data_IF_307269477538
#
_entry.id   IF_307269477538
#
_cell.length_a   1.000
_cell.length_b   1.000
_cell.length_c   1.000
_cell.angle_alpha   90.00
_cell.angle_beta   90.00
_cell.angle_gamma   90.00
#
_symmetry.space_group_name_H-M   'P 1'
#
loop_
_entity.id
_entity.type
_entity.pdbx_description
1 polymer ?
#
# COMPACT_ATOMS: atom_id res chain seq x y z
N UNK A 1 27.93 -12.10 -8.84
CA UNK A 1 27.59 -10.94 -7.10
C UNK A 1 26.40 -11.61 -7.32
N UNK A 2 25.64 -11.42 -5.89
CA UNK A 2 24.67 -11.73 -5.35
C UNK A 2 23.42 -10.28 -5.59
N UNK A 3 22.26 -10.87 -6.36
CA UNK A 3 21.33 -10.06 -6.77
C UNK A 3 20.36 -9.32 -5.60
N UNK A 4 20.92 -8.90 -4.49
CA UNK A 4 20.09 -8.34 -3.77
C UNK A 4 19.72 -6.90 -3.53
N UNK A 5 18.57 -6.51 -3.21
CA UNK A 5 17.96 -5.64 -2.78
C UNK A 5 17.72 -4.90 -2.00
N UNK A 6 17.85 -4.14 -0.87
CA UNK A 6 17.23 -4.22 0.58
C UNK A 6 16.23 -2.93 0.66
N UNK A 7 15.29 -3.36 1.38
CA UNK A 7 13.65 -3.04 1.03
C UNK A 7 13.36 -2.82 2.19
N UNK A 8 12.16 -1.59 2.29
CA UNK A 8 11.47 -1.10 3.29
C UNK A 8 10.41 -1.28 3.30
N UNK A 9 9.93 -1.65 4.48
CA UNK A 9 7.79 -1.87 4.77
C UNK A 9 7.74 -0.72 5.89
N UNK A 10 7.28 0.17 6.29
CA UNK A 10 7.03 1.83 6.75
C UNK A 10 5.78 1.59 7.60
N UNK A 11 5.44 1.40 9.08
CA UNK A 11 4.52 0.98 9.94
C UNK A 11 4.38 2.57 10.62
N UNK A 12 3.17 2.81 9.98
CA UNK A 12 2.55 4.32 10.55
C UNK A 12 1.59 4.89 9.89
N UNK A 13 1.02 5.91 10.64
CA UNK A 13 -0.50 6.32 10.21
C UNK A 13 -0.53 8.13 9.57
N UNK A 14 -1.36 8.31 9.31
CA UNK A 14 -1.37 9.93 8.90
C UNK A 14 -1.41 10.80 10.33
N UNK A 15 -0.57 12.01 10.00
CA UNK A 15 -0.29 12.79 11.18
C UNK A 15 -1.75 13.92 11.53
N UNK A 16 -2.68 13.41 11.84
CA UNK A 16 -3.56 14.20 12.13
C UNK A 16 -4.92 14.65 10.84
N UNK A 17 -4.89 13.65 9.75
CA UNK A 17 -5.03 14.31 8.34
C UNK A 17 -4.61 15.96 7.80
N UNK A 18 -3.35 16.02 8.82
CA UNK A 18 -2.83 17.38 8.31
C UNK A 18 -1.69 16.86 6.98
N UNK A 19 -1.65 17.14 5.93
CA UNK A 19 -1.32 16.85 4.81
C UNK A 19 0.57 17.26 4.49
N UNK A 20 0.89 18.38 5.08
CA UNK A 20 1.45 18.97 5.23
C UNK A 20 2.97 17.74 6.40
N UNK A 21 2.08 17.96 7.56
CA UNK A 21 3.13 17.18 8.70
C UNK A 21 3.07 15.68 8.41
N UNK A 22 2.55 14.78 7.58
CA UNK A 22 2.26 13.91 6.74
C UNK A 22 3.27 13.60 5.54
N UNK A 23 3.72 14.66 5.16
CA UNK A 23 4.37 14.71 4.24
C UNK A 23 5.85 14.71 4.73
N UNK A 24 5.90 15.21 5.71
CA UNK A 24 7.20 15.89 6.51
C UNK A 24 7.53 14.22 7.54
N UNK A 25 6.27 13.46 7.57
CA UNK A 25 6.61 12.29 8.44
C UNK A 25 7.21 11.18 7.05
N UNK A 26 6.82 11.49 5.96
CA UNK A 26 6.76 10.29 4.99
C UNK A 26 8.71 10.82 4.32
N UNK A 27 9.16 12.24 4.52
CA UNK A 27 10.44 12.34 3.87
C UNK A 27 11.09 12.11 5.56
N UNK A 28 10.93 12.02 6.66
CA UNK A 28 11.61 11.44 8.00
C UNK A 28 11.97 10.28 7.99
N UNK A 29 10.79 9.32 7.69
CA UNK A 29 10.80 7.83 7.62
C UNK A 29 11.26 7.21 6.43
N UNK A 30 11.18 7.60 5.26
CA UNK A 30 12.48 7.41 3.92
C UNK A 30 13.81 7.57 4.80
N UNK A 31 14.30 8.71 5.07
CA UNK A 31 15.86 9.04 5.57
C UNK A 31 15.71 8.30 6.28
N UNK A 32 15.27 7.86 7.14
CA UNK A 32 15.22 6.89 8.49
C UNK A 32 16.13 5.36 7.51
N UNK A 33 15.40 4.95 6.71
CA UNK A 33 15.30 3.80 5.99
C UNK A 33 15.98 4.32 5.13
N UNK A 34 16.82 4.88 4.68
CA UNK A 34 17.78 5.35 3.96
C UNK A 34 19.24 5.47 4.31
N UNK A 35 19.57 6.16 5.66
CA UNK A 35 20.40 6.19 6.45
C UNK A 35 20.67 5.40 7.41
N UNK A 36 19.79 4.56 8.05
CA UNK A 36 19.87 3.29 8.91
C UNK A 36 20.17 2.29 8.40
N UNK A 37 19.42 2.20 7.29
CA UNK A 37 19.67 0.66 6.79
C UNK A 37 20.35 0.46 5.28
N UNK A 38 20.06 1.65 4.41
CA UNK A 38 20.94 1.50 3.19
C UNK A 38 19.48 0.86 1.68
N UNK A 39 18.10 1.32 2.74
CA UNK A 39 17.05 1.07 1.87
C UNK A 39 17.02 1.58 0.63
N UNK A 40 17.21 0.94 -0.83
CA UNK A 40 16.69 1.30 -2.05
C UNK A 40 15.13 1.64 -2.29
N UNK A 41 14.25 0.71 -1.68
CA UNK A 41 12.70 0.90 -2.05
C UNK A 41 11.85 1.16 -0.53
N UNK A 42 10.98 1.60 -0.55
CA UNK A 42 10.09 1.95 0.56
C UNK A 42 8.65 1.61 0.26
N UNK A 43 8.10 0.84 1.09
CA UNK A 43 6.56 1.25 0.79
C UNK A 43 5.69 1.22 2.04
N UNK A 44 5.02 2.65 2.17
CA UNK A 44 3.85 2.93 3.04
C UNK A 44 2.59 2.44 3.03
N UNK A 45 1.74 2.64 4.07
CA UNK A 45 0.69 1.98 4.00
C UNK A 45 -0.62 2.68 3.29
N UNK A 46 -1.58 1.82 3.35
CA UNK A 46 -2.67 2.16 2.72
C UNK A 46 -3.39 3.40 3.56
N UNK A 47 -3.61 4.56 2.29
CA UNK A 47 -4.32 5.58 2.91
C UNK A 47 -3.82 6.54 4.05
N UNK A 48 -2.58 6.46 3.85
CA UNK A 48 -1.37 7.06 4.49
C UNK A 48 -1.40 8.83 4.72
N UNK A 49 -1.18 9.05 2.89
CA UNK A 49 -1.55 10.70 2.86
C UNK A 49 -3.42 10.57 2.72
N UNK A 50 -3.25 11.57 3.49
CA UNK A 50 -5.05 11.68 3.23
C UNK A 50 -6.05 11.01 4.21
N UNK A 51 -5.55 10.06 4.94
CA UNK A 51 -6.05 9.00 6.12
C UNK A 51 -7.13 8.38 6.01
N UNK A 52 -6.60 7.31 6.84
CA UNK A 52 -7.95 6.33 6.63
C UNK A 52 -8.82 6.53 8.17
N UNK A 53 -10.04 6.73 7.26
CA UNK A 53 -11.06 7.22 8.86
C UNK A 53 -11.50 5.91 9.59
N UNK A 54 -11.06 5.46 10.52
CA UNK A 54 -11.40 4.05 11.22
C UNK A 54 -12.07 4.59 12.12
N UNK A 55 -13.48 3.52 12.13
CA UNK A 55 -14.28 3.89 12.87
C UNK A 55 -15.34 4.84 12.51
N UNK A 56 -15.05 5.82 12.04
CA UNK A 56 -16.53 6.23 11.23
C UNK A 56 -17.31 5.64 10.11
N UNK A 57 -18.48 6.47 10.19
CA UNK A 57 -19.78 5.78 9.45
C UNK A 57 -19.76 6.88 8.33
N UNK A 58 -19.49 7.95 8.74
CA UNK A 58 -19.47 9.12 7.99
C UNK A 58 -21.32 9.74 8.41
N UNK A 59 -22.44 9.25 9.49
CA UNK A 59 -23.34 9.46 9.14
C UNK A 59 -24.20 9.01 8.32
N UNK A 60 -23.82 8.19 7.55
CA UNK A 60 -24.97 7.32 6.90
C UNK A 60 -25.57 5.92 7.30
N UNK A 61 -26.88 6.17 6.87
CA UNK A 61 -27.61 4.73 6.87
C UNK A 61 -28.54 4.38 5.57
N UNK A 62 -28.85 3.39 5.39
CA UNK A 62 -30.13 3.09 4.32
C UNK A 62 -31.08 3.73 4.71
N UNK A 63 -31.42 5.23 3.46
CA UNK A 63 -32.52 6.17 3.06
C UNK A 63 -31.76 7.30 3.55
N UNK A 64 -31.05 7.64 4.39
CA UNK A 64 -30.79 8.68 5.18
C UNK A 64 -29.38 9.19 5.47
N UNK A 65 -28.96 10.66 5.79
CA UNK A 65 -27.38 11.01 5.72
C UNK A 65 -27.52 12.07 7.32
N UNK A 66 -27.02 12.30 8.23
CA UNK A 66 -26.93 12.91 8.95
C UNK A 66 -26.20 14.51 8.53
N UNK A 67 -26.14 15.53 8.61
CA UNK A 67 -25.93 16.93 8.52
C UNK A 67 -24.07 16.86 8.95
N UNK A 68 -23.90 16.50 10.16
CA UNK A 68 -22.73 16.27 10.40
C UNK A 68 -21.64 15.50 9.83
N UNK A 69 -22.09 14.55 9.28
CA UNK A 69 -21.66 13.79 8.46
C UNK A 69 -21.27 14.11 6.54
N UNK A 70 -22.01 14.80 6.30
CA UNK A 70 -21.99 15.63 5.14
C UNK A 70 -20.85 17.04 5.64
N UNK A 71 -20.45 17.11 7.16
CA UNK A 71 -19.65 17.88 7.23
C UNK A 71 -18.29 17.29 7.47
N UNK A 72 -18.23 15.96 8.28
CA UNK A 72 -17.09 15.09 7.69
C UNK A 72 -16.60 14.64 6.35
N UNK A 73 -17.21 14.30 5.96
CA UNK A 73 -17.02 14.23 4.32
C UNK A 73 -16.12 14.92 3.48
N UNK A 74 -16.78 16.85 4.14
CA UNK A 74 -16.38 17.68 3.35
C UNK A 74 -14.59 17.67 3.69
N UNK A 75 -14.51 18.24 4.63
CA UNK A 75 -13.67 18.07 5.66
C UNK A 75 -12.29 17.20 4.85
N UNK A 76 -12.64 15.85 5.43
CA UNK A 76 -12.06 14.27 4.27
C UNK A 76 -11.84 14.72 3.01
N UNK A 77 -12.62 15.34 2.25
CA UNK A 77 -12.35 15.42 0.53
C UNK A 77 -11.37 16.28 0.01
N UNK A 78 -11.81 17.44 1.30
CA UNK A 78 -10.62 18.70 1.19
C UNK A 78 -9.07 18.47 1.77
N UNK A 79 -9.00 17.26 2.64
CA UNK A 79 -7.64 16.71 2.83
C UNK A 79 -6.77 15.81 1.97
N UNK A 80 -7.75 15.28 0.98
CA UNK A 80 -7.23 15.06 -0.17
C UNK A 80 -6.53 14.72 -1.09
N UNK A 81 -5.35 14.79 -1.68
CA UNK A 81 -4.64 14.99 -2.96
C UNK A 81 -5.82 14.89 -4.56
N UNK A 82 -5.36 15.89 -5.17
CA UNK A 82 -4.93 15.25 -6.86
C UNK A 82 -3.97 14.82 -7.17
N UNK A 83 -4.32 14.12 -8.31
CA UNK A 83 -2.33 13.71 -9.02
C UNK A 83 -3.17 14.33 -10.58
N UNK A 84 -1.96 14.94 -11.36
CA UNK A 84 -0.76 15.73 -10.12
C UNK A 84 -1.05 16.42 -9.90
N UNK A 85 -0.51 16.98 -8.34
CA UNK A 85 -0.24 17.92 -7.50
C UNK A 85 1.10 18.66 -6.96
N UNK A 86 0.96 19.22 -6.12
CA UNK A 86 2.28 19.97 -5.45
C UNK A 86 2.54 19.14 -4.01
N UNK A 87 1.92 17.96 -3.29
CA UNK A 87 1.87 17.04 -2.36
C UNK A 87 3.00 15.88 -3.46
N UNK A 88 2.21 15.21 -4.53
CA UNK A 88 2.75 14.40 -5.75
C UNK A 88 4.48 14.93 -5.92
N UNK A 89 4.68 16.12 -6.15
CA UNK A 89 6.43 16.65 -6.33
C UNK A 89 6.51 16.55 -4.90
N UNK A 90 6.71 16.53 -3.63
CA UNK A 90 6.62 16.46 -2.52
C UNK A 90 7.45 15.14 -2.47
N UNK A 91 6.67 13.96 -2.83
CA UNK A 91 7.18 12.83 -2.65
C UNK A 91 7.87 12.49 -3.87
N UNK A 92 8.35 13.50 -5.02
CA UNK A 92 9.10 12.68 -6.28
C UNK A 92 10.28 13.54 -6.00
N UNK A 93 10.13 14.60 -4.82
CA UNK A 93 11.36 15.49 -4.02
C UNK A 93 12.24 14.48 -3.40
N UNK A 94 11.33 13.76 -2.16
CA UNK A 94 11.70 13.23 -1.43
C UNK A 94 12.63 11.61 -2.17
N UNK A 95 11.64 11.58 -3.04
CA UNK A 95 12.56 10.21 -3.78
C UNK A 95 13.79 10.28 -4.34
N UNK A 96 14.39 11.43 -5.16
CA UNK A 96 15.26 11.87 -5.53
C UNK A 96 16.19 12.37 -4.63
N UNK A 97 15.83 12.71 -3.57
CA UNK A 97 17.00 13.31 -2.99
C UNK A 97 17.01 12.16 -1.87
N UNK A 98 16.31 10.70 -1.70
CA UNK A 98 16.87 9.95 -0.65
C UNK A 98 18.05 8.69 -1.63
N UNK A 99 17.27 8.63 -3.01
CA UNK A 99 18.09 7.58 -4.17
C UNK A 99 16.46 6.37 -3.91
N UNK A 100 15.11 6.38 -3.22
CA UNK A 100 14.74 5.61 -2.66
C UNK A 100 13.37 5.69 -3.65
N UNK A 101 13.14 4.45 -4.22
CA UNK A 101 11.58 4.37 -4.43
C UNK A 101 10.68 4.06 -4.01
N UNK A 102 9.50 4.73 -4.34
CA UNK A 102 9.09 5.00 -2.79
C UNK A 102 7.78 4.44 -3.26
N UNK A 103 6.40 3.62 -2.79
CA UNK A 103 4.94 3.03 -3.13
C UNK A 103 4.96 3.67 -1.88
N UNK A 104 3.12 4.54 -2.03
CA UNK A 104 3.14 5.13 -1.12
C UNK A 104 1.08 5.19 -1.33
N UNK A 105 0.58 5.04 -0.21
CA UNK A 105 -0.90 4.66 -0.54
C UNK A 105 -1.47 6.78 0.25
N UNK A 106 -2.19 6.89 -0.89
CA UNK A 106 -3.15 8.23 -0.88
C UNK A 106 -4.16 8.20 -0.96
N UNK A 107 -4.92 9.32 -0.51
CA UNK A 107 -6.69 9.38 -0.42
C UNK A 107 -6.71 10.45 -1.99
N UNK A 108 -6.80 9.99 -2.87
CA UNK A 108 -6.60 10.44 -4.12
C UNK A 108 -8.19 11.32 -4.69
N UNK A 109 -8.27 12.86 -4.76
CA UNK A 109 -9.56 13.33 -5.26
C UNK A 109 -9.64 13.40 -6.61
N UNK A 110 -10.68 13.40 -7.17
CA UNK A 110 -10.87 13.49 -8.33
C UNK A 110 -12.43 13.74 -9.13
N UNK A 111 -12.60 15.31 -9.11
CA UNK A 111 -14.15 16.29 -8.92
C UNK A 111 -14.43 16.03 -7.35
N UNK A 112 -15.60 15.38 -6.93
CA UNK A 112 -16.30 15.38 -5.64
C UNK A 112 -15.83 13.96 -5.70
N UNK A 113 -15.27 13.05 -6.41
CA UNK A 113 -15.02 11.29 -5.58
C UNK A 113 -13.37 11.44 -5.18
N UNK A 114 -13.44 10.74 -4.07
CA UNK A 114 -12.50 10.61 -3.31
C UNK A 114 -12.24 8.65 -4.30
N UNK A 115 -11.16 8.04 -3.95
CA UNK A 115 -9.94 7.10 -4.28
C UNK A 115 -9.07 6.36 -3.60
N UNK A 116 -9.48 5.34 -3.35
CA UNK A 116 -7.88 4.71 -1.76
C UNK A 116 -6.85 4.48 -3.48
N UNK A 117 -5.74 4.97 -3.35
CA UNK A 117 -4.80 4.87 -4.58
C UNK A 117 -3.52 4.59 -4.07
N UNK A 118 -2.35 3.62 -4.86
CA UNK A 118 -1.43 3.88 -4.54
C UNK A 118 -0.56 4.34 -5.29
N UNK A 119 0.53 5.43 -5.02
CA UNK A 119 1.76 6.02 -6.04
C UNK A 119 2.61 5.49 -6.15
N UNK A 120 3.04 5.62 -7.17
CA UNK A 120 4.73 5.02 -7.38
C UNK A 120 5.58 6.42 -8.12
N UNK A 121 6.99 6.52 -6.70
CA UNK A 121 8.07 7.70 -7.43
C UNK A 121 9.40 6.74 -7.49
N UNK A 122 9.98 7.14 -8.87
CA UNK A 122 11.08 6.68 -8.90
C UNK A 122 12.36 7.99 -8.64
N UNK A 123 13.14 7.77 -8.02
CA UNK A 123 14.36 8.74 -8.08
C UNK A 123 14.91 9.61 -8.85
N UNK A 124 14.68 8.73 -9.92
CA UNK A 124 15.66 9.29 -11.35
C UNK A 124 14.35 10.15 -12.15
N UNK A 125 12.91 9.12 -12.39
CA UNK A 125 12.35 9.53 -13.10
C UNK A 125 10.81 10.37 -12.18
N UNK A 126 10.64 10.34 -10.88
CA UNK A 126 9.59 11.38 -10.37
C UNK A 126 8.43 10.30 -10.27
N UNK A 127 7.33 10.96 -10.96
CA UNK A 127 5.94 10.07 -10.23
C UNK A 127 5.89 9.29 -11.82
N UNK A 128 6.04 7.57 -11.87
CA UNK A 128 5.75 6.51 -12.69
C UNK A 128 4.36 5.71 -13.04
N UNK A 129 3.97 5.83 -12.13
CA UNK A 129 2.25 5.47 -11.95
C UNK A 129 1.65 5.27 -10.79
N UNK A 130 0.59 4.82 -11.33
CA UNK A 130 -0.56 4.56 -9.87
C UNK A 130 -1.93 3.90 -10.28
N UNK A 131 -1.75 2.87 -8.75
CA UNK A 131 -3.30 2.08 -9.13
C UNK A 131 -4.03 2.66 -8.10
N UNK A 132 -5.74 2.32 -8.52
CA UNK A 132 -6.60 2.95 -7.94
C UNK A 132 -7.50 1.38 -7.09
N UNK A 133 -7.56 1.29 -6.21
CA UNK A 133 -8.05 0.04 -5.40
C UNK A 133 -9.36 -0.19 -6.63
N UNK A 134 -9.60 -1.48 -6.99
CA UNK A 134 -10.89 -1.83 -7.91
C UNK A 134 -11.97 -2.13 -7.20
N UNK A 135 -12.25 -2.21 -5.83
CA UNK A 135 -13.25 -2.54 -5.14
C UNK A 135 -12.85 -1.91 -3.50
N UNK A 136 -13.28 -1.20 -2.93
CA UNK A 136 -13.81 -0.64 -1.74
C UNK A 136 -14.61 -1.60 -0.91
N UNK A 137 -13.68 -2.02 0.05
CA UNK A 137 -14.77 -3.11 1.33
C UNK A 137 -15.42 -2.52 1.94
N UNK A 138 -16.54 -3.33 1.95
CA UNK A 138 -18.03 -2.64 3.00
C UNK A 138 -18.50 -1.55 3.54
N UNK A 139 -18.33 -0.67 4.42
CA UNK A 139 -18.55 0.70 4.18
C UNK A 139 -17.61 1.72 3.41
N UNK A 140 -16.66 1.32 3.30
CA UNK A 140 -15.78 2.11 2.54
C UNK A 140 -16.31 2.99 1.05
N UNK A 141 -17.36 1.70 0.71
CA UNK A 141 -18.37 2.18 -0.58
C UNK A 141 -18.80 2.93 -0.01
N UNK A 142 -19.35 3.94 0.36
CA UNK A 142 -19.40 4.98 1.16
C UNK A 142 -19.21 6.29 0.83
N UNK A 143 -17.61 5.83 0.38
CA UNK A 143 -16.57 6.95 0.55
C UNK A 143 -15.65 6.98 -0.43
N UNK A 144 -15.16 5.79 -0.50
CA UNK A 144 -14.73 6.25 -1.83
C UNK A 144 -14.79 4.86 -3.17
N UNK A 145 -14.86 5.72 -4.64
CA UNK A 145 -14.73 5.46 -6.10
C UNK A 145 -14.39 3.86 -6.08
N UNK A 146 -14.43 3.21 -7.20
CA UNK A 146 -14.15 2.01 -7.63
C UNK A 146 -13.06 2.28 -8.58
N UNK A 147 -11.57 1.18 -8.86
CA UNK A 147 -10.45 1.28 -9.81
C UNK A 147 -10.68 0.75 -11.18
N UNK A 148 -10.01 1.11 -11.84
CA UNK A 148 -10.68 -0.13 -13.14
C UNK A 148 -9.07 -0.29 -13.72
N UNK A 149 -9.12 -1.12 -14.82
CA UNK A 149 -8.28 -2.06 -15.56
C UNK A 149 -6.87 -0.90 -16.09
N UNK A 150 -7.05 0.19 -16.33
CA UNK A 150 -6.39 1.38 -16.55
C UNK A 150 -5.05 1.76 -15.50
N UNK A 151 -5.45 1.56 -14.53
CA UNK A 151 -4.82 1.37 -13.33
C UNK A 151 -3.81 0.25 -12.57
N UNK A 152 -3.91 -0.70 -13.50
CA UNK A 152 -3.09 -1.94 -13.27
C UNK A 152 -1.37 -2.22 -13.50
N UNK A 153 -0.97 -1.31 -13.07
CA UNK A 153 0.86 -0.99 -13.87
C UNK A 153 1.75 -2.13 -13.27
N UNK A 154 2.47 -3.26 -13.89
CA UNK A 154 3.58 -3.72 -13.62
C UNK A 154 4.82 -2.83 -13.76
N UNK A 155 5.31 -2.27 -12.89
CA UNK A 155 6.60 -1.13 -13.14
C UNK A 155 7.83 -1.90 -13.30
N UNK A 156 9.15 -1.53 -14.30
CA UNK A 156 10.39 -1.84 -14.53
C UNK A 156 11.01 -1.35 -13.75
N UNK A 157 12.09 -1.39 -12.70
CA UNK A 157 13.04 -0.58 -12.32
C UNK A 157 14.41 -1.19 -12.11
N UNK A 158 15.04 -0.63 -12.38
CA UNK A 158 16.56 -1.08 -12.44
C UNK A 158 16.97 -0.54 -11.01
N UNK A 159 17.86 -1.55 -10.11
CA UNK A 159 18.49 -1.20 -8.78
C UNK A 159 20.08 -1.53 -9.17
N UNK A 160 20.40 -2.04 -10.05
CA UNK A 160 21.71 -2.14 -10.45
C UNK A 160 22.76 -0.94 -10.58
N UNK A 161 24.13 -1.06 -11.48
CA UNK A 161 24.72 -0.04 -12.03
C UNK A 161 24.69 -0.15 -13.42
N UNK A 162 25.00 0.38 -14.45
CA UNK A 162 25.70 0.49 -15.25
C UNK A 162 25.93 -0.86 -16.16
N UNK A 163 27.03 -1.46 -15.45
CA UNK A 163 27.66 -2.69 -15.53
C UNK A 163 26.88 -3.91 -15.36
N UNK A 164 26.55 -3.50 -14.42
CA UNK A 164 25.38 -4.81 -13.80
C UNK A 164 23.87 -4.33 -13.61
N UNK A 165 23.67 -4.29 -14.58
CA UNK A 165 21.45 -4.09 -14.53
C UNK A 165 21.02 -4.51 -13.71
N UNK A 166 20.14 -4.69 -12.71
CA UNK A 166 19.07 -5.27 -11.99
C UNK A 166 17.98 -4.83 -12.22
N UNK A 167 17.25 -5.09 -13.33
CA UNK A 167 15.90 -5.00 -13.33
C UNK A 167 14.90 -5.80 -12.89
N UNK A 168 13.99 -5.28 -12.11
CA UNK A 168 12.61 -5.41 -11.08
C UNK A 168 11.72 -5.16 -10.93
N UNK A 169 10.93 -5.84 -11.67
CA UNK A 169 9.06 -5.56 -11.54
C UNK A 169 8.30 -5.75 -10.62
N UNK A 170 8.11 -4.36 -10.17
CA UNK A 170 7.17 -3.60 -9.01
C UNK A 170 5.74 -3.96 -9.21
N UNK A 171 4.72 -4.21 -8.33
CA UNK A 171 3.32 -4.15 -8.26
C UNK A 171 3.09 -4.19 -6.88
N UNK A 172 1.63 -2.77 -6.86
CA UNK A 172 0.61 -3.06 -5.64
C UNK A 172 -0.44 -3.56 -5.67
N UNK A 173 -0.96 -4.16 -4.13
CA UNK A 173 -2.56 -4.77 -4.26
C UNK A 173 -2.48 -4.24 -3.07
N UNK A 174 -4.09 -3.17 -2.76
CA UNK A 174 -4.71 -2.60 -1.57
C UNK A 174 -5.40 -3.71 -0.84
N UNK A 175 -5.35 -3.69 0.58
CA UNK A 175 -5.81 -4.32 1.17
C UNK A 175 -6.31 -5.95 0.62
N UNK A 176 -7.77 -6.04 0.76
CA UNK A 176 -8.59 -7.13 0.49
C UNK A 176 -8.54 -7.34 -1.06
N UNK A 177 -8.17 -6.56 -1.82
CA UNK A 177 -7.52 -7.24 -3.35
C UNK A 177 -6.55 -8.04 -3.75
N UNK A 178 -6.22 -8.35 -2.41
CA UNK A 178 -5.18 -9.73 -2.02
C UNK A 178 -5.75 -10.89 -2.11
N UNK A 179 -7.05 -11.06 -1.67
CA UNK A 179 -8.35 -12.11 -1.75
C UNK A 179 -9.01 -12.55 -2.91
N UNK A 180 -8.44 -11.02 -4.31
CA UNK A 180 -9.21 -11.39 -5.61
C UNK A 180 -8.01 -12.07 -6.42
N UNK A 181 -8.55 -13.98 -6.51
CA UNK A 181 -7.00 -14.65 -7.10
C UNK A 181 -7.40 -14.15 -8.66
N UNK A 182 -7.92 -13.52 -9.32
CA UNK A 182 -7.90 -12.98 -10.96
C UNK A 182 -6.92 -11.87 -10.73
N UNK A 183 -6.98 -10.99 -10.11
CA UNK A 183 -6.41 -9.90 -9.62
C UNK A 183 -4.67 -10.28 -9.51
N UNK A 184 -4.41 -11.37 -8.55
CA UNK A 184 -2.88 -11.87 -8.44
C UNK A 184 -2.77 -12.22 -9.59
N UNK A 185 -3.49 -13.22 -10.28
CA UNK A 185 -2.78 -14.04 -11.45
C UNK A 185 -2.70 -13.33 -12.56
N UNK A 186 -3.42 -12.18 -12.80
CA UNK A 186 -2.90 -11.03 -13.78
C UNK A 186 -1.03 -10.57 -13.29
N UNK A 187 -0.90 -10.39 -12.01
CA UNK A 187 0.11 -9.74 -11.78
C UNK A 187 1.09 -10.46 -11.76
N UNK A 188 0.99 -11.84 -11.36
CA UNK A 188 2.03 -12.70 -11.28
C UNK A 188 1.97 -13.14 -13.36
N UNK A 189 1.36 -13.13 -14.32
CA UNK A 189 1.07 -13.24 -15.52
C UNK A 189 1.88 -12.18 -16.21
N UNK A 190 1.69 -10.59 -15.37
CA UNK A 190 3.30 -10.27 -16.09
C UNK A 190 4.33 -10.05 -15.47
N UNK A 191 4.84 -10.86 -14.57
CA UNK A 191 6.68 -11.40 -13.79
C UNK A 191 6.52 -10.42 -12.91
N UNK A 192 5.31 -10.02 -11.64
CA UNK A 192 5.65 -9.24 -10.64
C UNK A 192 6.79 -10.19 -9.92
N UNK A 193 8.12 -9.71 -9.33
CA UNK A 193 8.98 -10.05 -8.00
C UNK A 193 9.23 -9.25 -6.92
N UNK A 194 8.65 -7.77 -6.71
CA UNK A 194 8.50 -7.29 -5.88
C UNK A 194 6.89 -6.95 -5.60
N UNK A 195 5.88 -7.46 -4.54
CA UNK A 195 4.29 -7.51 -4.46
C UNK A 195 4.43 -6.86 -3.54
N UNK A 196 3.75 -5.52 -3.53
CA UNK A 196 3.66 -4.69 -2.41
C UNK A 196 2.04 -4.61 -1.94
N UNK A 197 1.96 -4.67 -0.57
CA UNK A 197 0.88 -4.72 0.06
C UNK A 197 -0.01 -3.88 1.24
N UNK A 198 0.11 -2.77 0.46
CA UNK A 198 -0.75 -1.81 1.65
C UNK A 198 -1.64 -2.11 2.01
N UNK A 199 -2.06 -1.48 3.48
CA UNK A 199 -2.75 -2.13 4.39
C UNK A 199 -3.50 -1.80 5.52
N UNK A 200 -4.49 -1.66 5.81
CA UNK A 200 -5.23 -1.24 7.46
C UNK A 200 -5.38 -2.49 8.36
N UNK A 201 -5.52 -3.79 7.51
CA UNK A 201 -5.59 -5.03 8.02
C UNK A 201 -5.04 -5.55 8.84
N UNK A 202 -5.10 -5.27 10.01
CA UNK A 202 -3.72 -5.35 11.06
C UNK A 202 -4.24 -6.92 12.03
N UNK A 203 -5.34 -7.94 11.45
CA UNK A 203 -5.57 -9.07 11.94
C UNK A 203 -4.69 -10.21 11.98
N UNK A 204 -4.52 -11.30 13.17
CA UNK A 204 -3.49 -12.18 12.62
C UNK A 204 -3.42 -12.68 11.33
N UNK A 205 -4.62 -13.28 11.03
CA UNK A 205 -4.88 -13.80 9.65
C UNK A 205 -4.49 -13.10 8.63
N UNK A 206 -4.17 -11.92 8.14
CA UNK A 206 -3.52 -11.42 7.34
C UNK A 206 -2.29 -12.18 7.00
N UNK A 207 -1.32 -12.31 8.26
CA UNK A 207 0.01 -12.60 7.86
C UNK A 207 0.18 -13.96 7.04
N UNK A 208 -1.17 -15.06 7.18
CA UNK A 208 -1.26 -16.39 6.55
C UNK A 208 -1.78 -16.15 5.02
N UNK A 209 -2.62 -15.02 5.05
CA UNK A 209 -2.35 -14.45 3.39
C UNK A 209 -1.76 -13.75 2.32
N UNK A 210 -0.72 -13.21 3.14
CA UNK A 210 0.67 -12.58 2.84
C UNK A 210 1.80 -13.97 2.39
N UNK A 211 1.79 -14.76 3.62
CA UNK A 211 2.51 -16.09 3.31
C UNK A 211 2.21 -16.79 2.10
N UNK A 212 1.10 -16.89 1.82
CA UNK A 212 0.36 -17.73 0.94
C UNK A 212 0.33 -16.93 -0.37
N UNK A 213 0.78 -15.91 -0.61
CA UNK A 213 0.76 -15.03 -1.66
C UNK A 213 2.00 -15.01 -2.27
N UNK A 214 3.36 -15.22 -1.03
CA UNK A 214 4.67 -15.08 -1.42
C UNK A 214 4.82 -16.72 -2.10
N UNK A 215 4.59 -18.07 -1.51
CA UNK A 215 4.48 -18.84 -2.08
C UNK A 215 3.76 -19.34 -3.08
N UNK A 216 2.20 -18.73 -3.26
CA UNK A 216 1.54 -18.83 -4.15
C UNK A 216 2.24 -18.00 -6.03
N UNK A 217 2.87 -17.09 -5.31
CA UNK A 217 3.42 -16.29 -7.02
C UNK A 217 5.13 -16.10 -6.45
N UNK A 218 5.66 -16.96 -6.38
CA UNK A 218 6.97 -16.96 -5.90
C UNK A 218 7.64 -15.92 -6.29
N UNK A 219 7.03 -14.51 -5.16
CA UNK A 219 7.69 -13.14 -5.37
C UNK A 219 8.18 -12.85 -3.79
N UNK A 220 8.77 -11.97 -3.64
CA UNK A 220 8.84 -10.96 -2.32
C UNK A 220 7.84 -10.29 -1.83
N UNK A 221 6.70 -10.10 -0.95
CA UNK A 221 5.65 -10.06 -0.11
C UNK A 221 6.11 -9.01 1.01
N UNK A 222 5.92 -7.51 0.69
CA UNK A 222 6.19 -6.37 1.42
C UNK A 222 4.66 -5.57 1.82
N UNK A 223 4.41 -5.87 2.79
CA UNK A 223 3.39 -5.98 3.26
C UNK A 223 3.59 -4.74 4.59
N UNK A 224 3.04 -3.58 4.05
CA UNK A 224 2.60 -2.06 5.14
C UNK A 224 1.70 -1.64 5.79
N UNK A 225 1.48 -2.21 6.95
CA UNK A 225 0.18 -2.49 7.47
C UNK A 225 0.30 -0.38 8.33
N UNK A 226 -0.77 0.05 8.57
CA UNK A 226 -0.64 1.06 9.59
C UNK A 226 -0.53 0.88 11.11
N UNK A 227 0.29 1.59 11.99
CA UNK A 227 -0.15 1.91 13.31
C UNK A 227 -0.86 2.67 13.50
N UNK A 228 -1.72 3.09 14.30
CA UNK A 228 -2.24 4.42 14.88
C UNK A 228 -3.16 4.10 16.18
N UNK A 229 -2.85 5.18 16.90
CA UNK A 229 -3.48 5.21 18.22
C UNK A 229 -4.50 6.42 18.23
N UNK A 230 -5.46 6.09 19.31
CA UNK A 230 -6.44 7.91 18.72
C UNK A 230 -5.84 9.01 18.87
N UNK A 231 -4.71 9.36 19.52
CA UNK A 231 -4.30 10.71 19.59
C UNK A 231 -3.91 11.53 17.64
N UNK A 232 -3.62 10.50 16.88
CA UNK A 232 -3.09 10.38 15.71
C UNK A 232 -4.35 10.80 14.55
N UNK A 233 -5.14 10.86 15.66
CA UNK A 233 -6.89 11.29 15.00
C UNK A 233 -6.76 12.59 15.53
N UNK A 234 -7.58 13.61 13.84
CA UNK A 234 -8.49 15.35 14.25
C UNK A 234 -9.40 14.79 15.79
N UNK A 235 -9.19 15.87 16.47
CA UNK A 235 -10.37 16.38 17.63
C UNK A 235 -11.73 15.65 17.35
N UNK A 236 -11.99 16.02 16.24
CA UNK A 236 -13.06 16.54 15.41
C UNK A 236 -13.37 14.66 14.48
N UNK A 237 -12.70 13.75 14.99
CA UNK A 237 -12.94 12.41 14.51
C UNK A 237 -13.91 11.53 15.15
N UNK A 238 -14.57 11.09 14.91
CA UNK A 238 -15.74 10.18 14.86
C UNK A 238 -15.75 9.07 15.67
N UNK A 239 -15.66 8.26 16.29
CA UNK A 239 -15.97 6.59 16.32
C UNK A 239 -17.08 6.35 16.20
N UNK A 240 -17.92 5.08 15.29
CA UNK A 240 -19.44 5.05 16.04
C UNK A 240 -19.61 3.68 16.55
N UNK A 241 -19.99 4.08 17.78
CA UNK A 241 -20.66 3.06 18.28
C UNK A 241 -22.18 2.76 18.39
N UNK A 242 -22.90 0.98 19.29
CA UNK A 242 -24.34 1.01 19.02
C UNK A 242 -25.15 2.44 19.56
N UNK A 243 -24.91 3.44 20.23
CA UNK A 243 -25.56 4.65 20.48
C UNK A 243 -25.25 5.92 20.09
N UNK A 244 -24.56 5.77 18.59
CA UNK A 244 -24.41 6.89 18.10
C UNK A 244 -22.96 7.32 17.93
N UNK A 245 -22.20 8.61 17.42
CA UNK A 245 -21.20 9.29 17.23
C UNK A 245 -20.46 9.31 18.74
N UNK A 246 -19.83 8.53 18.71
CA UNK A 246 -18.72 8.85 19.66
C UNK A 246 -17.19 10.07 19.59
N UNK A 247 -16.90 10.28 20.84
CA UNK A 247 -15.81 11.28 20.73
C UNK A 247 -14.56 10.02 20.39
N UNK A 248 -13.62 10.22 20.46
CA UNK A 248 -12.37 9.77 20.23
C UNK A 248 -12.08 8.57 22.00
N UNK A 249 -11.53 7.56 21.57
CA UNK A 249 -11.16 6.58 22.96
C UNK A 249 -9.89 7.87 23.71
N UNK A 250 -9.72 7.12 24.52
CA UNK A 250 -8.27 7.51 25.56
C UNK A 250 -6.83 8.03 24.55
N UNK A 251 -6.48 8.59 24.30
CA UNK A 251 -5.22 9.25 23.23
C UNK A 251 -4.39 8.03 23.22
N UNK A 252 -4.17 6.69 23.81
CA UNK A 252 -3.10 5.87 23.67
C UNK A 252 -3.71 4.45 23.25
N UNK A 253 -4.97 4.89 23.17
CA UNK A 253 -5.88 3.62 22.40
C UNK A 253 -5.25 3.42 21.04
N UNK A 254 -5.23 2.18 21.16
CA UNK A 254 -4.79 1.53 19.70
C UNK A 254 -6.14 1.13 18.84
N UNK A 255 -5.87 1.80 18.10
CA UNK A 255 -6.75 1.83 16.33
C UNK A 255 -6.75 1.05 15.41
N UNK A 256 -5.54 0.80 15.16
CA UNK A 256 -5.00 -0.20 14.20
C UNK A 256 -3.85 -0.39 14.61
N UNK A 257 -3.22 -1.96 15.04
CA UNK A 257 -2.47 -2.42 15.55
C UNK A 257 -1.30 -2.86 14.71
N UNK A 258 -0.72 -2.09 13.72
CA UNK A 258 0.33 -2.96 12.61
C UNK A 258 0.31 -3.99 12.27
N UNK A 259 1.32 -4.73 11.72
CA UNK A 259 1.38 -5.97 11.61
C UNK A 259 2.06 -6.36 10.21
N UNK A 260 3.12 -4.97 9.70
CA UNK A 260 3.99 -5.05 8.39
C UNK A 260 4.80 -6.46 8.56
N UNK A 261 4.99 -6.85 7.31
CA UNK A 261 5.85 -7.48 7.20
C UNK A 261 6.31 -7.86 5.82
N UNK A 262 7.64 -8.41 5.82
CA UNK A 262 8.38 -8.82 4.43
C UNK A 262 8.70 -10.35 4.46
N UNK A 263 8.73 -10.73 3.12
CA UNK A 263 8.29 -12.32 2.52
C UNK A 263 8.84 -13.03 2.05
N UNK A 264 9.36 -13.72 2.20
CA UNK A 264 10.28 -14.17 1.05
C UNK A 264 9.73 -15.26 -0.07
N UNK A 265 9.71 -15.64 -1.58
CA UNK A 265 9.35 -16.49 -2.51
C UNK A 265 8.91 -17.78 -1.94
N UNK A 266 9.94 -18.12 -0.88
CA UNK A 266 9.74 -19.42 -0.26
C UNK A 266 8.77 -18.94 0.95
N UNK A 267 8.19 -18.63 1.47
CA UNK A 267 7.50 -17.88 2.58
C UNK A 267 8.25 -17.85 3.94
N UNK A 268 9.07 -17.74 3.69
CA UNK A 268 10.26 -17.36 4.94
C UNK A 268 9.71 -15.89 5.03
N UNK A 269 9.29 -16.03 6.69
CA UNK A 269 9.36 -14.21 6.90
C UNK A 269 11.07 -13.71 7.34
N UNK A 270 11.10 -12.86 6.58
CA UNK A 270 12.69 -12.04 6.56
C UNK A 270 12.53 -11.09 7.58
N UNK A 271 11.38 -10.08 8.15
CA UNK A 271 10.98 -8.92 9.03
C UNK A 271 9.98 -9.20 9.19
N UNK A 272 9.58 -8.52 10.09
CA UNK A 272 8.17 -8.82 11.27
C UNK A 272 7.70 -9.80 11.63
N UNK A 273 6.00 -9.75 11.85
CA UNK A 273 5.58 -8.85 11.61
C UNK A 273 5.48 -7.96 12.98
N UNK A 274 5.90 -6.70 12.43
CA UNK A 274 5.60 -5.81 13.70
C UNK A 274 4.64 -5.12 14.32
N UNK A 275 4.43 -5.30 15.42
CA UNK A 275 3.10 -5.09 16.52
C UNK A 275 3.55 -3.73 17.57
N UNK A 276 2.39 -3.15 17.34
CA UNK A 276 2.32 -1.91 18.44
C UNK A 276 3.25 -1.06 18.85
N UNK A 277 3.93 -0.27 17.73
CA UNK A 277 5.01 0.21 17.35
C UNK A 277 4.80 0.94 15.81
N UNK A 278 5.10 2.20 15.54
CA UNK A 278 5.45 2.76 14.80
C UNK A 278 6.88 2.77 14.18
N UNK A 279 8.08 1.64 13.38
CA UNK A 279 9.12 1.79 12.67
C UNK A 279 9.39 1.81 11.33
N UNK A 280 10.25 1.57 10.58
CA UNK A 280 10.75 0.95 9.69
C UNK A 280 10.98 -0.47 9.57
N UNK A 281 10.51 -1.57 9.23
CA UNK A 281 10.92 -2.78 9.04
C UNK A 281 12.09 -3.24 7.35
N UNK A 282 13.04 -3.68 7.46
CA UNK A 282 14.02 -3.88 6.29
C UNK A 282 14.33 -4.82 6.05
N UNK A 283 14.75 -5.84 5.58
CA UNK A 283 15.22 -6.62 4.73
C UNK A 283 16.23 -6.70 3.30
N UNK A 284 17.23 -8.13 3.31
CA UNK A 284 17.70 -8.00 2.03
C UNK A 284 16.90 -9.14 1.69
N UNK A 285 16.97 -8.88 0.03
CA UNK A 285 16.06 -9.82 -1.17
C UNK A 285 17.27 -10.60 -1.85
N UNK A 286 17.42 -11.47 -1.59
CA UNK A 286 17.65 -12.53 -2.98
C UNK A 286 17.09 -12.08 -4.20
N UNK A 287 16.93 -11.94 -4.46
CA UNK A 287 16.15 -12.22 -6.17
C UNK A 287 16.24 -13.63 -6.98
N UNK A 288 17.53 -14.21 -6.80
CA UNK A 288 17.66 -15.45 -6.99
C UNK A 288 16.43 -16.19 -6.19
N UNK A 289 16.04 -16.23 -4.87
CA UNK A 289 14.87 -16.72 -4.67
C UNK A 289 13.97 -17.14 -5.07
N UNK A 290 13.76 -15.96 -5.91
CA UNK A 290 12.38 -16.29 -6.93
C UNK A 290 12.23 -17.21 -7.71
N UNK A 291 13.73 -17.37 -8.46
CA UNK A 291 14.38 -18.05 -9.66
C UNK A 291 13.75 -19.88 -8.71
N UNK A 292 14.42 -19.77 -7.73
CA UNK A 292 14.56 -20.96 -6.32
C UNK A 292 13.17 -21.01 -6.78
N UNK A 293 12.30 -20.10 -6.22
CA UNK A 293 11.13 -20.66 -5.90
C UNK A 293 10.37 -21.13 -7.29
N UNK A 294 10.18 -20.41 -8.31
CA UNK A 294 10.07 -20.92 -9.41
C UNK A 294 9.75 -22.71 -10.31
N UNK A 295 11.79 -22.73 -9.66
CA UNK A 295 11.64 -24.67 -9.70
C UNK A 295 10.51 -25.13 -8.97
N UNK A 296 10.30 -24.82 -7.76
CA UNK A 296 9.52 -25.83 -7.82
C UNK A 296 8.41 -25.25 -8.27
N UNK A 297 7.32 -24.46 -8.55
CA UNK A 297 5.82 -23.85 -8.84
C UNK A 297 6.16 -22.94 -9.51
N UNK A 298 5.84 -22.51 -10.96
CA UNK A 298 5.50 -21.56 -11.29
C UNK A 298 3.82 -21.34 -11.78
N UNK A 299 3.27 -20.97 -10.93
CA UNK A 299 1.66 -20.55 -11.37
C UNK A 299 1.32 -20.22 -12.82
N UNK A 300 1.56 -19.29 -13.33
CA UNK A 300 1.58 -18.95 -14.84
C UNK A 300 2.64 -19.39 -16.08
N UNK A 301 3.61 -19.98 -15.51
CA UNK A 301 4.81 -21.14 -16.46
C UNK A 301 4.76 -22.35 -16.40
N UNK A 302 5.51 -22.81 -16.22
CA UNK A 302 5.30 -24.26 -16.34
C UNK A 302 4.09 -24.98 -15.79
N UNK A 303 3.44 -24.50 -14.50
CA UNK A 303 2.38 -24.81 -13.76
C UNK A 303 0.77 -24.50 -14.64
N UNK A 304 1.12 -23.48 -15.44
CA UNK A 304 -0.13 -23.30 -16.15
C UNK A 304 -0.56 -24.23 -17.36
N UNK A 305 -1.81 -24.22 -17.65
CA UNK A 305 -2.88 -24.42 -17.86
C UNK A 305 -3.43 -23.92 -18.89
N UNK A 306 -2.87 -23.22 -19.69
CA UNK A 306 -3.65 -22.58 -21.03
C UNK A 306 -4.69 -23.12 -22.09
N UNK A 307 -4.45 -24.56 -22.31
CA UNK A 307 -5.12 -25.51 -22.90
C UNK A 307 -6.03 -25.55 -22.31
N UNK A 308 -6.71 -25.43 -20.93
CA UNK A 308 -8.18 -25.54 -20.23
C UNK A 308 -8.28 -24.16 -19.65
N UNK A 309 -6.97 -23.26 -19.13
CA UNK A 309 -7.75 -22.12 -18.44
C UNK A 309 -7.19 -21.01 -19.11
N UNK A 310 -8.20 -19.91 -19.36
CA UNK A 310 -7.60 -18.46 -20.33
C UNK A 310 -8.12 -17.21 -19.15
N UNK A 311 -6.71 -16.73 -18.74
CA UNK A 311 -7.59 -15.28 -18.66
C UNK A 311 -7.02 -14.24 -19.35
N UNK A 312 -8.41 -13.16 -19.55
CA UNK A 312 -8.42 -11.84 -20.29
C UNK A 312 -8.79 -11.11 -19.32
N UNK A 313 -7.58 -9.63 -19.68
CA UNK A 313 -8.27 -8.69 -18.56
C UNK A 313 -8.31 -7.33 -19.50
N UNK A 314 -9.39 -7.34 -19.73
CA UNK A 314 -9.39 -5.71 -19.51
C UNK A 314 -8.14 -4.53 -19.29
N UNK A 315 -7.56 -4.04 -19.89
CA UNK A 315 -7.04 -2.87 -19.24
C UNK A 315 -6.18 -1.91 -19.60
N UNK A 316 -6.95 -1.63 -20.22
CA UNK A 316 -6.56 -0.45 -21.45
C UNK A 316 -7.90 0.59 -21.42
N UNK A 317 -8.09 2.04 -21.81
CA UNK A 317 -9.19 2.30 -21.83
C UNK A 317 -10.02 1.93 -22.46
N UNK A 318 -11.37 1.73 -22.63
CA UNK A 318 -11.98 1.41 -24.24
C UNK A 318 -12.24 2.23 -25.07
#
# INVERSE_FOLDING_TARGET
MAKIIRASVVQTCTSRFALNETLDKLEHLTRLARERDGSQLCVFPEAFIGGYPKGSTFGAVVGDRAPAGRDEFARYLNAAIEIPSPAISRIEAVSRETGVFLVVGVIERSGGTLYCTVVFADPLKGYVGKHRKLMPTGTERLVWGQGDGTTLPVLDKDFGTAEQPLNVKISATICWENYMPLLRTFYYSRGTQLYCAPTVDARPEWQSTMQHIALEGRCFVLAACQYARAKDYPDEHFTSSNLGRDPLPSPDKVMIAGGSVIISPLGKILAGPLRDAEDVLTADLDLDDIARGKFDLDVTGHYARDDIFRLTVNASQA
#
